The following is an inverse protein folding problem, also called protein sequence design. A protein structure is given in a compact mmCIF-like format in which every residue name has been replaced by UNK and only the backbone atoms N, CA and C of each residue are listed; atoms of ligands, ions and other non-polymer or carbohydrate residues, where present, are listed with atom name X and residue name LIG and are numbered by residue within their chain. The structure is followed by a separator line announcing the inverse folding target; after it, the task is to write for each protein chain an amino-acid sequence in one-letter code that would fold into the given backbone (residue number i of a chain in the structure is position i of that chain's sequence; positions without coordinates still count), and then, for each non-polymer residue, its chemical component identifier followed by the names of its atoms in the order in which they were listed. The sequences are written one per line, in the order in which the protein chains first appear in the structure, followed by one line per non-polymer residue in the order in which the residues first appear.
data_IF_324565879235
#
_entry.id   IF_324565879235
#
_cell.length_a   1.000
_cell.length_b   1.000
_cell.length_c   1.000
_cell.angle_alpha   90.00
_cell.angle_beta   90.00
_cell.angle_gamma   90.00
#
_symmetry.space_group_name_H-M   'P 1'
#
loop_
_entity.id
_entity.type
_entity.pdbx_description
1 polymer ?
#
# COMPACT_ATOMS: atom_id res chain seq x y z
N UNK A 1 -5.00 12.04 15.72
CA UNK A 1 -5.79 10.75 15.30
C UNK A 1 -7.34 10.94 14.89
N UNK A 2 -7.26 10.65 13.93
CA UNK A 2 -8.68 10.92 13.20
C UNK A 2 -9.52 9.57 13.81
N UNK A 3 -10.29 10.01 14.34
CA UNK A 3 -10.92 9.16 15.83
C UNK A 3 -12.57 8.70 15.06
N UNK A 4 -12.97 9.19 13.85
CA UNK A 4 -14.29 9.12 12.87
C UNK A 4 -13.86 7.85 12.06
N UNK A 5 -13.24 7.80 11.66
CA UNK A 5 -12.79 6.55 10.41
C UNK A 5 -13.47 5.04 11.33
N UNK A 6 -13.17 5.48 12.09
CA UNK A 6 -13.36 3.52 12.92
C UNK A 6 -14.99 3.67 13.70
N UNK A 7 -15.95 4.56 13.67
CA UNK A 7 -17.10 5.11 14.16
C UNK A 7 -16.93 5.61 15.27
N UNK A 8 -18.14 5.65 16.21
CA UNK A 8 -18.31 6.15 17.11
C UNK A 8 -19.25 5.20 17.94
N UNK A 9 -19.31 5.57 19.74
CA UNK A 9 -20.14 5.37 20.57
C UNK A 9 -19.74 4.01 20.60
N UNK A 10 -21.59 3.07 20.71
CA UNK A 10 -21.20 1.85 21.00
C UNK A 10 -20.69 0.62 19.91
N UNK A 11 -21.02 1.64 18.26
CA UNK A 11 -20.49 0.82 17.58
C UNK A 11 -19.25 0.85 16.97
N UNK A 12 -18.47 1.94 17.81
CA UNK A 12 -16.94 1.58 17.59
C UNK A 12 -16.33 0.24 16.93
N UNK A 13 -15.33 0.10 16.08
CA UNK A 13 -14.42 -0.66 15.38
C UNK A 13 -13.81 -1.00 16.33
N UNK A 14 -13.62 -2.48 16.68
CA UNK A 14 -12.84 -2.69 18.09
C UNK A 14 -11.32 -2.94 17.33
N UNK A 15 -11.22 -3.35 16.23
CA UNK A 15 -10.22 -3.30 15.31
C UNK A 15 -9.32 -1.99 15.11
N UNK A 16 -10.03 -0.98 15.03
CA UNK A 16 -9.43 0.61 14.80
C UNK A 16 -8.16 0.64 15.28
N UNK A 17 -7.48 0.04 16.53
CA UNK A 17 -6.02 0.70 16.83
C UNK A 17 -4.74 -0.24 15.94
N UNK A 18 -5.58 -1.61 15.73
CA UNK A 18 -4.59 -2.64 15.49
C UNK A 18 -4.64 -2.11 13.69
N UNK A 19 -5.44 -2.28 12.99
CA UNK A 19 -5.95 -1.45 11.55
C UNK A 19 -4.69 -0.34 11.75
N UNK A 20 -5.16 1.00 11.91
CA UNK A 20 -4.73 1.86 11.84
C UNK A 20 -2.84 1.96 12.15
N UNK A 21 -2.49 1.24 13.32
CA UNK A 21 -0.76 0.86 12.92
C UNK A 21 -0.63 -0.53 12.05
N UNK A 22 -1.00 -1.43 11.69
CA UNK A 22 -0.92 -2.39 10.61
C UNK A 22 -0.81 -1.67 9.57
N UNK A 23 -1.65 -1.01 8.80
CA UNK A 23 -2.07 0.04 7.63
C UNK A 23 -0.35 0.91 7.79
N UNK A 24 -0.27 1.74 8.58
CA UNK A 24 1.49 2.46 9.00
C UNK A 24 2.49 1.92 8.94
N UNK A 25 2.67 0.82 9.54
CA UNK A 25 4.31 -0.12 9.16
C UNK A 25 4.32 -0.89 8.32
N UNK A 26 3.38 -1.25 7.44
CA UNK A 26 3.07 -1.62 6.16
C UNK A 26 3.49 -0.71 5.21
N UNK A 27 3.02 0.13 5.25
CA UNK A 27 2.87 1.78 4.26
C UNK A 27 4.74 2.18 4.83
N UNK A 28 5.08 2.23 5.57
CA UNK A 28 6.42 2.66 6.27
C UNK A 28 7.57 1.20 5.50
N UNK A 29 7.34 0.06 6.10
CA UNK A 29 8.25 -0.59 5.58
C UNK A 29 8.37 -1.06 4.34
N UNK A 30 7.09 -0.86 3.08
CA UNK A 30 6.88 -1.08 1.60
C UNK A 30 7.64 0.55 1.25
N UNK A 31 7.61 1.51 2.01
CA UNK A 31 8.71 3.14 1.72
C UNK A 31 9.87 3.00 1.60
N UNK A 32 10.38 2.11 3.19
CA UNK A 32 11.21 1.53 2.88
C UNK A 32 12.46 1.48 2.08
N UNK A 33 11.60 0.29 1.33
CA UNK A 33 12.66 -0.78 0.59
C UNK A 33 12.38 -0.18 -0.90
N UNK A 34 11.28 0.12 -1.52
CA UNK A 34 10.54 0.09 -2.65
C UNK A 34 10.73 1.70 -2.95
N UNK A 35 10.74 2.15 -4.46
CA UNK A 35 10.14 3.59 -4.85
C UNK A 35 8.74 3.04 -5.45
N UNK A 36 7.69 3.56 -5.30
CA UNK A 36 6.29 3.55 -5.59
C UNK A 36 6.24 4.82 -6.74
N UNK A 37 6.23 4.92 -8.10
CA UNK A 37 5.51 5.65 -8.80
C UNK A 37 4.79 6.11 -10.02
N UNK A 38 4.57 6.37 -10.75
CA UNK A 38 3.41 6.57 -11.85
C UNK A 38 4.08 5.65 -12.58
N UNK A 39 3.40 4.55 -13.53
CA UNK A 39 3.91 3.94 -14.43
C UNK A 39 4.13 4.95 -15.98
N UNK A 40 5.69 4.73 -16.36
CA UNK A 40 5.72 5.55 -17.57
C UNK A 40 5.32 4.23 -19.09
N UNK A 41 4.36 4.67 -19.31
CA UNK A 41 4.27 4.05 -21.30
C UNK A 41 4.59 4.98 -21.89
N UNK A 42 5.89 4.12 -22.67
CA UNK A 42 5.93 4.83 -24.18
C UNK A 42 6.31 6.45 -24.27
N UNK A 43 6.83 6.72 -22.80
CA UNK A 43 7.76 8.07 -22.17
C UNK A 43 6.53 9.05 -21.91
N UNK A 44 5.21 8.64 -21.50
CA UNK A 44 4.09 9.35 -21.17
C UNK A 44 3.49 9.04 -19.65
N UNK A 45 3.68 9.76 -18.67
CA UNK A 45 3.17 9.78 -17.61
C UNK A 45 1.76 9.09 -17.50
N UNK A 46 1.72 7.54 -16.75
CA UNK A 46 0.14 7.20 -17.06
C UNK A 46 -0.38 7.40 -15.35
N UNK A 47 -1.26 8.55 -15.46
CA UNK A 47 -2.16 8.44 -14.43
C UNK A 47 -3.04 7.47 -13.87
N UNK A 48 -2.88 6.89 -12.33
CA UNK A 48 -3.81 5.92 -11.81
C UNK A 48 -5.17 6.82 -11.84
N UNK A 49 -6.06 6.13 -12.72
CA UNK A 49 -7.47 6.48 -13.07
C UNK A 49 -8.51 6.34 -11.34
N UNK A 50 -8.90 7.61 -11.04
CA UNK A 50 -9.70 7.05 -9.00
C UNK A 50 -10.71 6.37 -9.52
N UNK A 51 -10.82 5.08 -9.85
CA UNK A 51 -12.47 4.64 -10.16
C UNK A 51 -12.68 3.52 -8.82
N UNK A 52 -13.79 3.30 -8.79
CA UNK A 52 -14.07 1.81 -7.32
C UNK A 52 -15.01 1.40 -7.57
N UNK A 53 -15.01 0.23 -7.37
CA UNK A 53 -15.90 -0.76 -7.26
C UNK A 53 -17.41 -1.17 -6.29
N UNK A 54 -18.54 -1.09 -7.06
CA UNK A 54 -19.72 -1.29 -6.14
C UNK A 54 -19.17 -1.99 -5.57
N UNK A 55 -19.68 -1.88 -4.26
CA UNK A 55 -20.05 -2.40 -2.82
C UNK A 55 -19.47 -2.07 -1.07
N UNK A 56 -19.87 -2.77 -0.34
CA UNK A 56 -19.32 -2.25 1.51
C UNK A 56 -18.15 -2.00 1.20
N UNK A 57 -17.18 -2.22 0.40
CA UNK A 57 -16.00 -1.85 0.74
C UNK A 57 -16.06 -0.89 -0.61
N UNK A 58 -15.03 0.43 -0.11
CA UNK A 58 -14.50 1.29 -0.98
C UNK A 58 -13.30 0.78 -2.16
N UNK A 59 -13.52 -0.64 -2.55
CA UNK A 59 -12.11 -1.47 -3.14
C UNK A 59 -11.81 -0.46 -4.95
N UNK A 60 -10.58 0.09 -4.60
CA UNK A 60 -10.62 0.92 -6.17
C UNK A 60 -10.01 -0.68 -7.45
N UNK A 61 -10.46 0.15 -8.84
CA UNK A 61 -10.32 -0.77 -9.61
C UNK A 61 -8.86 -0.90 -9.99
N UNK A 62 -8.58 -2.30 -10.47
CA UNK A 62 -7.15 -2.45 -11.00
C UNK A 62 -6.22 -1.43 -11.64
N UNK A 63 -5.49 -0.92 -11.11
CA UNK A 63 -4.70 0.25 -11.91
C UNK A 63 -3.02 -0.56 -11.87
N UNK A 64 -2.14 0.36 -12.76
CA UNK A 64 -0.77 0.26 -13.10
C UNK A 64 -0.13 0.98 -12.42
N UNK A 65 1.34 0.78 -11.85
CA UNK A 65 1.94 1.84 -10.80
C UNK A 65 3.47 0.61 -11.28
N UNK A 66 4.52 1.56 -11.21
CA UNK A 66 5.91 0.98 -11.20
C UNK A 66 6.35 0.96 -10.03
N UNK A 67 6.82 -0.10 -9.21
CA UNK A 67 7.61 -0.35 -8.01
C UNK A 67 8.67 -0.88 -8.62
N UNK A 68 9.91 -0.19 -7.84
CA UNK A 68 11.32 -0.93 -7.87
C UNK A 68 12.02 -0.58 -6.57
N UNK A 69 13.06 -1.41 -6.35
CA UNK A 69 14.12 -1.44 -5.22
C UNK A 69 14.21 -0.28 -5.11
N UNK A 70 14.27 0.43 -3.99
CA UNK A 70 15.15 1.90 -4.01
C UNK A 70 16.55 2.02 -4.60
N UNK A 71 17.40 0.86 -4.17
CA UNK A 71 18.92 0.68 -4.72
C UNK A 71 19.01 -0.83 -4.63
N UNK A 72 20.47 -1.25 -5.27
CA UNK A 72 20.77 -2.73 -5.66
C UNK A 72 21.01 -3.54 -3.96
N UNK A 73 21.18 -3.01 -2.86
CA UNK A 73 21.41 -3.12 -1.69
C UNK A 73 19.59 -3.58 -1.20
N UNK A 74 18.80 -3.09 -1.69
CA UNK A 74 17.61 -3.21 -1.52
C UNK A 74 16.98 -4.68 -2.09
N UNK A 75 17.45 -4.16 -3.42
CA UNK A 75 17.06 -5.87 -4.26
C UNK A 75 17.78 -7.19 -3.38
N UNK A 76 18.98 -6.61 -3.51
CA UNK A 76 19.46 -7.95 -2.71
C UNK A 76 18.77 -8.46 -1.37
N UNK A 77 18.51 -7.91 -0.49
CA UNK A 77 18.23 -8.03 1.05
C UNK A 77 16.49 -8.96 0.84
N UNK A 78 15.85 -8.53 -0.57
CA UNK A 78 14.42 -8.84 -1.00
C UNK A 78 14.58 -10.03 -0.77
N UNK A 79 15.73 -10.29 -2.32
CA UNK A 79 15.79 -11.67 -2.50
C UNK A 79 16.31 -12.89 -1.57
N UNK A 80 16.92 -12.33 -0.57
CA UNK A 80 17.61 -12.74 0.16
C UNK A 80 16.68 -13.12 1.56
N UNK A 81 15.94 -12.19 1.62
CA UNK A 81 14.30 -12.71 2.47
C UNK A 81 13.49 -13.68 2.24
N UNK A 82 13.79 -13.90 0.27
CA UNK A 82 12.53 -14.72 -0.03
C UNK A 82 13.47 -16.45 -0.44
N UNK A 83 14.81 -16.35 -0.21
CA UNK A 83 15.36 -17.30 0.16
C UNK A 83 15.35 -18.47 1.34
N UNK A 84 15.55 -17.07 2.91
CA UNK A 84 15.53 -17.55 3.62
C UNK A 84 13.72 -18.01 4.13
N UNK A 85 12.66 -17.64 3.48
CA UNK A 85 11.18 -17.79 3.73
C UNK A 85 10.68 -18.09 2.48
N UNK A 86 11.07 -19.43 1.76
CA UNK A 86 10.52 -19.82 0.64
C UNK A 86 8.77 -20.01 0.55
#
# INVERSE_FOLDING_TARGET
MRNWIFAYGRCICPGGHIADKAVFLTIAQSLSIFKIEKLAENGRTVEPGLRFEPGVVSHPVPYRTSITPRSEKHGELIRRAEMDYP
#
